data_IF_885016861205
#
_entry.id   IF_885016861205
#
_cell.length_a   1.000
_cell.length_b   1.000
_cell.length_c   1.000
_cell.angle_alpha   90.00
_cell.angle_beta   90.00
_cell.angle_gamma   90.00
#
_symmetry.space_group_name_H-M   'P 1'
#
loop_
_entity.id
_entity.type
_entity.pdbx_description
1 polymer ?
#
# COMPACT_ATOMS: atom_id res chain seq x y z
N UNK A 1 -25.28 11.11 7.00
CA UNK A 1 -24.29 11.84 6.10
C UNK A 1 -22.78 11.46 6.52
N UNK A 2 -21.94 10.20 6.21
CA UNK A 2 -20.84 10.17 6.75
C UNK A 2 -19.85 10.14 5.65
N UNK A 3 -19.16 11.39 6.22
CA UNK A 3 -18.08 11.91 5.45
C UNK A 3 -17.24 11.04 5.31
N UNK A 4 -17.09 10.41 4.15
CA UNK A 4 -15.54 9.43 3.67
C UNK A 4 -14.75 9.94 3.46
N UNK A 5 -13.74 10.47 4.39
CA UNK A 5 -12.62 11.26 4.84
C UNK A 5 -11.48 10.25 3.89
N UNK A 6 -10.80 10.71 2.48
CA UNK A 6 -10.68 10.06 1.52
C UNK A 6 -9.57 10.59 2.44
N UNK A 7 -8.82 9.86 3.39
CA UNK A 7 -7.44 9.67 3.92
C UNK A 7 -6.08 10.14 3.11
N UNK A 8 -6.28 10.65 1.82
CA UNK A 8 -5.18 11.00 1.32
C UNK A 8 -4.01 10.89 2.05
N UNK A 9 -2.88 10.43 2.02
CA UNK A 9 -1.59 10.51 3.23
C UNK A 9 -1.23 11.75 2.87
N UNK A 10 -1.23 12.46 4.10
CA UNK A 10 -0.38 14.04 4.09
C UNK A 10 0.96 13.67 3.58
N UNK A 11 1.83 14.92 3.28
CA UNK A 11 3.52 15.09 3.25
C UNK A 11 3.58 14.38 4.86
N UNK A 12 3.51 14.47 5.58
CA UNK A 12 4.04 13.84 7.12
C UNK A 12 3.66 12.63 7.00
N UNK A 13 2.82 11.63 5.85
CA UNK A 13 3.07 10.15 6.39
C UNK A 13 4.12 9.69 5.31
N UNK A 14 4.11 10.21 4.50
CA UNK A 14 5.51 9.87 3.64
C UNK A 14 6.75 10.02 4.18
N UNK A 15 7.19 10.99 4.49
CA UNK A 15 8.09 10.79 5.66
C UNK A 15 8.21 9.64 6.64
N UNK A 16 7.16 9.24 7.43
CA UNK A 16 7.17 8.20 8.16
C UNK A 16 7.12 6.89 7.89
N UNK A 17 5.80 6.79 6.16
CA UNK A 17 5.90 5.16 6.03
C UNK A 17 6.50 5.31 4.68
N UNK A 18 6.36 3.60 4.11
CA UNK A 18 6.55 3.68 2.23
C UNK A 18 5.16 2.97 2.59
N UNK A 19 4.98 3.69 1.32
CA UNK A 19 3.54 3.19 0.19
C UNK A 19 3.45 2.22 -0.43
N UNK A 20 2.70 1.37 -0.62
CA UNK A 20 2.78 0.31 -1.73
C UNK A 20 1.31 0.09 -2.37
N UNK A 21 1.37 0.43 -3.87
CA UNK A 21 0.16 0.40 -4.50
C UNK A 21 0.50 -1.69 -4.76
N UNK A 22 -0.72 -2.13 -4.75
CA UNK A 22 -0.47 -3.88 -4.99
C UNK A 22 -1.60 -4.31 -5.86
N UNK A 23 -1.30 -4.36 -7.68
CA UNK A 23 -2.27 -4.79 -8.49
C UNK A 23 -2.84 -6.29 -8.40
N UNK A 24 -3.83 -6.76 -8.18
CA UNK A 24 -4.39 -7.90 -8.02
C UNK A 24 -4.64 -7.66 -8.94
N UNK A 25 -4.99 -9.79 -9.22
CA UNK A 25 -5.46 -10.42 -10.14
C UNK A 25 -6.74 -10.07 -10.70
N UNK A 26 -7.21 -10.33 -11.92
CA UNK A 26 -8.70 -10.29 -12.18
C UNK A 26 -9.51 -11.77 -11.73
N UNK A 27 -8.09 -12.31 -11.75
CA UNK A 27 -8.85 -14.10 -11.13
C UNK A 27 -8.42 -13.88 -9.08
N UNK A 28 -9.61 -13.92 -8.56
CA UNK A 28 -9.11 -13.81 -7.72
C UNK A 28 -9.29 -15.34 -6.59
N UNK A 29 -7.66 -15.61 -6.05
CA UNK A 29 -7.80 -16.78 -5.20
C UNK A 29 -8.28 -17.19 -3.97
N UNK A 30 -8.53 -18.45 -3.65
CA UNK A 30 -8.50 -18.29 -2.08
C UNK A 30 -7.21 -18.91 -1.47
N UNK A 31 -7.22 -18.01 -0.40
CA UNK A 31 -7.71 -16.88 0.04
C UNK A 31 -7.55 -15.72 -0.66
N UNK A 32 -8.88 -14.76 0.02
CA UNK A 32 -8.40 -14.00 -1.09
C UNK A 32 -7.63 -12.94 -0.45
N UNK A 33 -6.55 -12.18 -1.98
CA UNK A 33 -5.22 -11.51 -1.39
C UNK A 33 -5.56 -10.49 -0.26
N UNK A 34 -6.99 -9.64 -0.22
CA UNK A 34 -7.16 -8.67 0.33
C UNK A 34 -6.63 -9.47 2.19
N UNK A 35 -7.67 -10.17 2.34
CA UNK A 35 -7.80 -11.02 3.15
C UNK A 35 -6.25 -11.64 4.28
N UNK A 36 -5.22 -11.66 3.12
CA UNK A 36 -4.23 -12.18 3.50
C UNK A 36 -3.34 -10.96 3.93
N UNK A 37 -3.84 -9.81 3.53
CA UNK A 37 -3.16 -8.40 3.36
C UNK A 37 -3.55 -8.10 5.11
N UNK A 38 -4.82 -7.96 4.82
CA UNK A 38 -5.18 -7.44 6.22
C UNK A 38 -4.66 -8.69 7.81
N UNK A 39 -4.16 -9.40 7.20
CA UNK A 39 -3.76 -10.30 8.30
C UNK A 39 -2.21 -10.52 8.91
N UNK A 40 -1.83 -10.25 7.62
CA UNK A 40 -0.31 -9.20 7.68
C UNK A 40 -0.46 -8.29 8.80
N UNK A 41 -1.47 -7.23 8.57
CA UNK A 41 -1.75 -6.48 9.22
C UNK A 41 -1.76 -6.28 10.56
N UNK A 42 -2.27 -7.25 11.20
CA UNK A 42 -2.61 -7.70 12.35
C UNK A 42 -1.86 -8.28 13.31
N UNK A 43 -0.49 -9.08 12.69
CA UNK A 43 0.43 -10.00 12.47
C UNK A 43 1.97 -8.92 12.53
N UNK A 44 2.19 -7.96 11.97
CA UNK A 44 3.45 -7.29 11.49
C UNK A 44 2.96 -6.13 12.30
N UNK A 45 2.73 -5.28 13.29
CA UNK A 45 2.84 -4.06 13.41
C UNK A 45 3.30 -2.75 12.68
N UNK A 46 4.38 -3.29 12.10
CA UNK A 46 5.10 -1.97 11.05
C UNK A 46 4.20 -1.80 9.55
N UNK A 47 3.43 -3.00 9.34
CA UNK A 47 2.30 -3.20 8.07
C UNK A 47 1.36 -2.96 8.37
N UNK A 48 0.47 -2.13 7.10
CA UNK A 48 -0.46 -1.49 7.50
C UNK A 48 -1.45 -2.03 5.94
N UNK A 49 -2.61 -2.65 6.07
CA UNK A 49 -3.50 -2.48 5.39
C UNK A 49 -4.68 -1.20 4.65
N UNK A 50 -4.04 -0.31 3.84
CA UNK A 50 -5.28 0.45 4.10
C UNK A 50 -6.42 0.53 3.00
N UNK A 51 -6.63 -0.33 2.55
CA UNK A 51 -7.99 -1.03 1.39
C UNK A 51 -7.57 -0.16 0.05
N UNK A 52 -8.80 -0.34 -0.74
CA UNK A 52 -8.77 0.41 -2.31
C UNK A 52 -8.21 1.11 -2.27
N UNK A 53 -7.52 1.58 -3.58
CA UNK A 53 -6.83 2.86 -3.84
C UNK A 53 -8.92 3.86 -4.72
N UNK A 54 -9.00 4.41 -4.07
CA UNK A 54 -10.17 5.37 -4.22
C UNK A 54 -11.22 4.23 -5.11
N UNK A 55 -11.53 4.33 -6.22
CA UNK A 55 -12.54 3.46 -7.29
C UNK A 55 -12.22 2.35 -7.82
N UNK A 56 -10.72 2.43 -7.38
CA UNK A 56 -9.86 0.32 -8.06
C UNK A 56 -10.40 -0.47 -7.36
N UNK A 57 -11.06 -1.50 -8.21
CA UNK A 57 -11.21 -2.85 -7.48
C UNK A 57 -10.11 -3.28 -7.98
N UNK A 58 -8.88 -3.84 -8.05
CA UNK A 58 -8.14 -3.79 -8.54
C UNK A 58 -6.67 -3.50 -8.11
N UNK A 59 -7.04 -2.72 -7.96
CA UNK A 59 -5.76 -1.79 -6.84
C UNK A 59 -5.97 -1.91 -5.31
N UNK A 60 -5.09 -2.02 -4.26
CA UNK A 60 -5.15 -1.98 -3.03
C UNK A 60 -3.58 -1.39 -2.49
N UNK A 61 -4.10 -0.50 -0.97
CA UNK A 61 -2.66 -0.01 -1.00
C UNK A 61 -2.19 -0.53 0.94
N UNK A 62 -1.52 -0.96 1.05
CA UNK A 62 -0.29 -1.44 2.05
C UNK A 62 0.52 -0.26 2.14
N UNK A 63 0.78 0.16 3.83
CA UNK A 63 1.89 1.09 4.27
C UNK A 63 2.97 0.42 4.73
N UNK A 64 4.12 0.91 5.19
CA UNK A 64 4.82 0.04 5.95
C UNK A 64 5.69 1.28 6.45
N UNK A 65 5.75 0.92 8.15
CA UNK A 65 6.45 1.99 8.90
C UNK A 65 8.23 1.72 8.47
N UNK A 66 8.63 3.37 8.20
CA UNK A 66 10.22 2.87 7.78
C UNK A 66 10.38 2.77 9.44
N UNK A 67 12.22 2.41 9.02
CA UNK A 67 13.01 1.86 9.73
C UNK A 67 14.17 1.83 9.36
N UNK A 68 15.11 2.11 9.84
CA UNK A 68 16.54 1.55 9.36
C UNK A 68 16.99 0.42 8.86
N UNK A 69 16.29 -0.38 9.37
CA UNK A 69 16.67 -2.15 8.45
C UNK A 69 15.70 -2.68 7.91
N UNK A 70 15.05 -1.46 7.48
CA UNK A 70 13.71 -2.32 6.56
C UNK A 70 14.87 -2.26 4.97
N UNK A 71 14.69 -3.22 4.33
CA UNK A 71 15.37 -4.37 3.15
C UNK A 71 14.28 -3.76 1.91
N UNK A 72 13.75 -2.68 0.96
CA UNK A 72 12.30 -2.49 0.36
C UNK A 72 12.43 -3.34 -0.84
N UNK A 73 13.50 -3.68 -1.01
CA UNK A 73 14.10 -5.17 -2.24
C UNK A 73 12.59 -6.25 -1.66
N UNK A 74 13.69 -6.73 -0.72
CA UNK A 74 12.54 -8.13 -0.15
C UNK A 74 10.78 -7.60 0.81
N UNK A 75 11.08 -6.46 0.89
CA UNK A 75 9.83 -6.16 1.19
C UNK A 75 8.41 -6.20 -0.30
N UNK A 76 9.48 -5.58 -1.20
CA UNK A 76 8.61 -5.57 -2.40
C UNK A 76 8.36 -7.24 -2.73
N UNK A 77 9.44 -7.78 -2.99
CA UNK A 77 9.50 -9.64 -3.16
C UNK A 77 8.42 -10.27 -2.34
N UNK A 78 8.31 -9.87 -0.69
CA UNK A 78 7.69 -10.30 0.07
C UNK A 78 5.59 -10.08 -0.59
N UNK A 79 6.00 -8.94 -0.67
CA UNK A 79 3.92 -8.63 -1.20
C UNK A 79 3.74 -9.33 -2.52
N UNK A 80 4.87 -9.34 -3.62
CA UNK A 80 5.01 -10.02 -4.73
C UNK A 80 4.02 -11.23 -4.83
N UNK A 81 4.38 -12.03 -3.48
CA UNK A 81 4.45 -13.24 -3.26
C UNK A 81 3.13 -14.09 -2.88
N UNK A 82 2.33 -13.21 -2.40
CA UNK A 82 0.99 -13.05 -1.90
C UNK A 82 -0.14 -13.29 -2.75
N UNK A 83 -0.06 -14.69 -2.90
CA UNK A 83 -1.39 -14.90 -4.05
C UNK A 83 -2.52 -14.30 -4.45
N UNK A 84 -2.51 -13.89 -5.46
CA UNK A 84 -3.56 -12.99 -6.18
C UNK A 84 -3.17 -11.61 -6.29
N UNK A 85 -1.71 -11.32 -5.97
CA UNK A 85 -1.19 -9.93 -6.22
C UNK A 85 0.03 -10.06 -7.74
N UNK A 86 -0.30 -9.29 -8.88
CA UNK A 86 0.54 -9.51 -9.82
C UNK A 86 1.98 -8.51 -9.63
N UNK A 87 1.53 -7.41 -9.15
CA UNK A 87 2.75 -6.04 -9.04
C UNK A 87 2.57 -5.48 -8.34
N UNK A 88 3.39 -5.13 -7.80
CA UNK A 88 3.63 -3.62 -6.53
C UNK A 88 4.27 -2.69 -7.08
N UNK A 89 4.14 -1.93 -6.45
CA UNK A 89 4.55 -0.07 -6.71
C UNK A 89 4.99 0.81 -5.79
N UNK A 90 5.78 1.04 -5.23
CA UNK A 90 6.31 1.87 -4.69
C UNK A 90 5.94 3.40 -4.65
N UNK A 91 5.21 3.56 -4.08
CA UNK A 91 4.61 5.22 -4.22
C UNK A 91 5.52 6.11 -3.76
N UNK A 92 6.24 6.92 -4.69
CA UNK A 92 6.54 8.34 -3.97
C UNK A 92 6.43 9.40 -4.58
N UNK A 93 6.14 9.97 -3.29
CA UNK A 93 5.72 11.02 -3.26
C UNK A 93 6.07 12.56 -4.42
N UNK A 94 5.35 12.96 -5.26
CA UNK A 94 6.00 13.53 -6.69
C UNK A 94 6.13 15.04 -5.81
N UNK A 95 6.99 15.48 -5.68
CA UNK A 95 7.96 17.31 -5.20
C UNK A 95 6.82 17.26 -6.49
N UNK A 96 5.60 18.56 -6.24
CA UNK A 96 5.17 19.56 -6.82
C UNK A 96 6.12 21.12 -6.63
N UNK A 97 7.05 20.86 -7.70
CA UNK A 97 7.64 22.15 -8.02
C UNK A 97 6.80 23.26 -8.13
N UNK A 98 6.23 23.94 -7.41
CA UNK A 98 5.73 24.75 -8.03
C UNK A 98 6.47 25.94 -8.63
N UNK A 99 6.36 25.59 -10.05
CA UNK A 99 6.68 27.05 -10.73
C UNK A 99 6.21 28.01 -10.29
N UNK A 100 6.43 29.24 -9.21
CA UNK A 100 5.91 30.13 -9.21
C UNK A 100 6.02 30.81 -10.72
N UNK A 101 4.99 31.23 -11.99
CA UNK A 101 4.69 31.92 -13.03
C UNK A 101 4.72 33.43 -12.25
#
# INVERSE_FOLDING_TARGET
MTSIVENMPLKSDFENYYYFALNLSSIVPEPCPTITLARFSLRIPEIEYLGRVGHLNDVVQVRVKKNNDIDLTRLQEALVMVNGVESVELQVPKMRIKNSL
#
